data_IF_379806104305
#
_entry.id   IF_379806104305
#
_cell.length_a   1.000
_cell.length_b   1.000
_cell.length_c   1.000
_cell.angle_alpha   90.00
_cell.angle_beta   90.00
_cell.angle_gamma   90.00
#
_symmetry.space_group_name_H-M   'P 1'
#
loop_
_entity.id
_entity.type
_entity.pdbx_description
1 polymer ?
#
# COMPACT_ATOMS: atom_id res chain seq x y z
N UNK A 1 -12.30 -1.64 -39.06
CA UNK A 1 -12.64 -1.35 -37.26
C UNK A 1 -12.31 -2.51 -36.84
N UNK A 2 -11.51 -3.10 -36.02
CA UNK A 2 -11.17 -4.27 -35.19
C UNK A 2 -12.49 -3.67 -33.89
N UNK A 3 -13.40 -4.63 -33.66
CA UNK A 3 -14.12 -4.41 -32.45
C UNK A 3 -12.80 -3.92 -31.10
N UNK A 4 -13.85 -2.74 -30.77
CA UNK A 4 -12.86 -2.87 -29.50
C UNK A 4 -13.18 -4.01 -28.44
N UNK A 5 -12.65 -4.71 -27.74
CA UNK A 5 -12.96 -5.85 -26.67
C UNK A 5 -13.25 -5.06 -25.60
N UNK A 6 -14.23 -5.38 -24.96
CA UNK A 6 -15.11 -4.59 -24.74
C UNK A 6 -14.37 -5.34 -22.64
N UNK A 7 -13.82 -4.11 -22.41
CA UNK A 7 -12.83 -4.69 -21.05
C UNK A 7 -14.05 -4.52 -19.98
N UNK A 8 -13.88 -5.59 -19.82
CA UNK A 8 -14.72 -5.80 -18.36
C UNK A 8 -13.79 -6.00 -16.79
N UNK A 9 -14.16 -5.42 -16.33
CA UNK A 9 -14.15 -5.27 -14.44
C UNK A 9 -13.51 -6.88 -14.37
N UNK A 10 -12.11 -7.35 -13.35
CA UNK A 10 -12.15 -8.46 -13.17
C UNK A 10 -13.50 -8.84 -12.11
N UNK A 11 -13.48 -9.69 -11.90
CA UNK A 11 -14.63 -10.36 -11.00
C UNK A 11 -13.84 -11.40 -10.16
N UNK A 12 -14.39 -10.72 -8.78
CA UNK A 12 -13.55 -11.90 -7.73
C UNK A 12 -13.74 -13.06 -7.45
N UNK A 13 -12.95 -13.48 -7.63
CA UNK A 13 -13.10 -15.30 -7.73
C UNK A 13 -12.40 -15.52 -6.05
N UNK A 14 -13.50 -16.31 -5.13
CA UNK A 14 -13.15 -16.70 -4.44
C UNK A 14 -12.38 -18.40 -4.03
N UNK A 15 -11.26 -17.74 -3.42
CA UNK A 15 -10.47 -18.99 -3.25
C UNK A 15 -11.24 -20.47 -3.12
N UNK A 16 -11.09 -21.94 -3.63
CA UNK A 16 -11.26 -22.75 -3.06
C UNK A 16 -11.23 -23.17 -1.60
N UNK A 17 -10.11 -22.94 -1.41
CA UNK A 17 -9.87 -22.75 0.33
C UNK A 17 -9.08 -22.08 0.73
N UNK A 18 -9.28 -21.13 2.14
CA UNK A 18 -8.20 -20.53 2.74
C UNK A 18 -7.15 -21.43 3.64
N UNK A 19 -6.47 -20.74 3.51
CA UNK A 19 -4.87 -20.81 4.59
C UNK A 19 -5.32 -20.79 6.25
N UNK A 20 -4.63 -21.44 6.92
CA UNK A 20 -4.71 -21.19 8.32
C UNK A 20 -4.58 -19.67 8.63
N UNK A 21 -3.36 -18.82 7.49
CA UNK A 21 -3.26 -17.82 7.80
C UNK A 21 -4.22 -16.97 7.79
N UNK A 22 -4.86 -16.79 6.39
CA UNK A 22 -6.27 -16.62 5.57
C UNK A 22 -6.96 -16.52 7.09
N UNK A 23 -7.47 -17.84 7.35
CA UNK A 23 -8.37 -17.62 8.60
C UNK A 23 -8.71 -16.91 9.73
N UNK A 24 -7.13 -16.77 10.11
CA UNK A 24 -6.68 -16.03 10.99
C UNK A 24 -7.49 -14.54 10.69
N UNK A 25 -6.82 -14.13 9.88
CA UNK A 25 -7.08 -12.65 9.57
C UNK A 25 -8.33 -12.21 9.34
N UNK A 26 -8.81 -13.07 8.08
CA UNK A 26 -11.05 -12.85 8.49
C UNK A 26 -11.13 -12.63 9.38
N UNK A 27 -11.03 -12.96 10.58
CA UNK A 27 -11.72 -12.61 11.70
C UNK A 27 -11.69 -11.42 12.16
N UNK A 28 -10.42 -10.45 11.87
CA UNK A 28 -10.32 -8.97 11.94
C UNK A 28 -10.74 -8.16 10.95
N UNK A 29 -10.96 -8.57 9.22
CA UNK A 29 -11.33 -7.99 8.34
C UNK A 29 -12.73 -7.90 8.11
N UNK A 30 -13.26 -6.74 7.55
CA UNK A 30 -14.74 -6.55 6.96
C UNK A 30 -14.80 -7.45 5.81
N UNK A 31 -14.10 -7.71 4.94
CA UNK A 31 -14.27 -8.01 3.56
C UNK A 31 -12.92 -8.91 3.36
N UNK A 32 -13.04 -9.92 2.84
CA UNK A 32 -12.43 -11.05 2.15
C UNK A 32 -11.49 -10.85 0.98
N UNK A 33 -12.22 -10.02 0.47
CA UNK A 33 -11.48 -9.32 -0.87
C UNK A 33 -10.27 -8.63 -0.63
N UNK A 34 -9.94 -7.89 0.65
CA UNK A 34 -8.80 -7.51 1.50
C UNK A 34 -7.57 -7.87 1.73
N UNK A 35 -8.10 -9.42 1.97
CA UNK A 35 -7.04 -10.35 2.18
C UNK A 35 -5.54 -10.29 1.38
N UNK A 36 -5.62 -9.70 0.17
CA UNK A 36 -4.28 -9.37 -0.60
C UNK A 36 -3.74 -8.42 0.24
N UNK A 37 -4.04 -7.26 0.50
CA UNK A 37 -3.57 -6.39 1.10
C UNK A 37 -2.82 -6.74 2.94
N UNK A 38 -3.42 -7.77 3.70
CA UNK A 38 -2.68 -8.52 4.31
C UNK A 38 -1.69 -9.15 4.04
N UNK A 39 -1.41 -9.90 2.91
CA UNK A 39 -0.34 -10.24 2.11
C UNK A 39 0.63 -9.63 1.90
N UNK A 40 0.88 -8.49 1.17
CA UNK A 40 1.37 -7.36 0.76
C UNK A 40 2.21 -6.63 2.23
N UNK A 41 1.09 -6.71 3.12
CA UNK A 41 1.50 -5.95 4.65
C UNK A 41 2.35 -6.78 5.41
N UNK A 42 2.32 -7.81 5.48
CA UNK A 42 2.94 -9.56 6.01
C UNK A 42 4.95 -9.27 4.95
N UNK A 43 4.74 -9.24 3.94
CA UNK A 43 6.52 -9.60 2.59
C UNK A 43 6.90 -7.64 3.40
N UNK A 44 5.75 -7.06 3.35
CA UNK A 44 6.67 -5.54 3.64
C UNK A 44 7.25 -5.28 5.20
N UNK A 45 6.66 -6.36 6.45
CA UNK A 45 7.24 -6.53 7.37
C UNK A 45 8.31 -7.56 7.20
N UNK A 46 8.66 -8.44 6.58
CA UNK A 46 9.96 -9.89 6.71
C UNK A 46 10.65 -8.96 6.12
N UNK A 47 10.33 -8.24 4.88
CA UNK A 47 11.07 -8.21 3.70
C UNK A 47 11.73 -6.29 3.68
N UNK A 48 11.01 -5.55 3.96
CA UNK A 48 11.32 -3.98 3.98
C UNK A 48 11.83 -3.41 5.35
N UNK A 49 10.95 -3.49 6.07
CA UNK A 49 11.08 -2.70 7.08
C UNK A 49 11.92 -3.20 8.46
N UNK A 50 12.50 -4.68 8.37
CA UNK A 50 13.66 -5.15 8.55
C UNK A 50 15.04 -5.06 8.31
N UNK A 51 15.46 -4.44 7.03
CA UNK A 51 16.18 -4.30 6.09
C UNK A 51 16.27 -2.66 6.24
N UNK A 52 15.19 -2.07 6.42
CA UNK A 52 15.63 -0.57 6.50
C UNK A 52 16.06 -0.07 7.69
N UNK A 53 15.63 -0.70 8.68
CA UNK A 53 16.15 -0.57 10.32
C UNK A 53 17.61 -1.08 10.63
N UNK A 54 17.48 -2.22 10.08
CA UNK A 54 19.13 -2.50 9.32
C UNK A 54 20.08 -1.67 9.35
N UNK A 55 19.86 -0.90 7.81
CA UNK A 55 20.49 0.07 6.96
C UNK A 55 20.97 1.78 8.28
N UNK A 56 19.78 1.40 9.80
CA UNK A 56 19.85 2.96 10.24
C UNK A 56 20.73 2.68 11.37
N UNK A 57 20.93 0.97 11.48
CA UNK A 57 21.95 0.93 12.83
C UNK A 57 23.18 0.77 12.52
N UNK A 58 24.57 1.05 13.29
CA UNK A 58 25.63 1.12 13.44
C UNK A 58 26.13 -0.04 12.95
N UNK A 59 25.55 -1.32 12.92
CA UNK A 59 25.95 -2.46 11.96
C UNK A 59 26.76 -2.48 10.89
N UNK A 60 26.16 -1.71 10.24
CA UNK A 60 26.83 -1.33 8.80
C UNK A 60 27.42 -0.28 8.42
N UNK A 61 28.90 -0.70 7.77
CA UNK A 61 29.55 0.11 7.67
C UNK A 61 30.25 0.58 6.44
N UNK A 62 31.06 1.41 6.05
CA UNK A 62 31.48 1.53 4.68
C UNK A 62 30.48 0.96 3.12
N UNK A 63 30.99 0.37 2.56
CA UNK A 63 30.94 -0.06 1.86
C UNK A 63 29.48 -1.34 1.80
N UNK A 64 29.71 -2.15 2.90
CA UNK A 64 28.56 -3.18 3.13
C UNK A 64 27.22 -2.46 3.32
N UNK A 65 27.45 -1.52 3.72
CA UNK A 65 25.77 -0.39 3.70
C UNK A 65 25.47 -0.07 2.36
N UNK A 66 26.11 -0.25 0.95
CA UNK A 66 25.71 0.14 -0.14
C UNK A 66 25.33 -1.13 -0.60
N UNK A 67 25.50 -2.25 -0.56
CA UNK A 67 25.73 -3.32 -1.25
C UNK A 67 24.63 -4.28 -0.69
N UNK A 68 23.53 -3.51 0.42
CA UNK A 68 22.35 -3.70 1.31
C UNK A 68 21.45 -2.71 0.64
N UNK A 69 21.82 -1.20 0.88
CA UNK A 69 20.64 -0.39 0.40
C UNK A 69 20.50 -0.19 -1.07
N UNK A 70 21.08 -0.08 -2.28
CA UNK A 70 20.92 -0.55 -3.72
C UNK A 70 19.82 -1.56 -3.67
N UNK A 71 19.95 -2.57 -3.53
CA UNK A 71 18.80 -4.06 -3.70
C UNK A 71 17.93 -3.36 -2.50
N UNK A 72 17.65 -3.35 -1.34
CA UNK A 72 16.88 -2.57 -0.72
C UNK A 72 15.65 -1.72 -1.39
N UNK A 73 16.89 -0.53 -1.86
CA UNK A 73 15.99 0.63 -2.61
C UNK A 73 15.25 0.91 -3.86
N UNK A 74 15.49 -0.64 -4.86
CA UNK A 74 15.29 -1.07 -5.80
C UNK A 74 13.96 -1.75 -5.49
N UNK A 75 13.96 -3.05 -4.78
CA UNK A 75 12.59 -3.68 -4.13
C UNK A 75 11.31 -2.58 -3.21
N UNK A 76 12.04 -2.00 -2.42
CA UNK A 76 11.23 -0.76 -1.98
C UNK A 76 10.25 0.11 -2.82
N UNK A 77 11.25 0.37 -3.78
CA UNK A 77 10.74 1.72 -4.22
C UNK A 77 9.79 1.16 -6.10
N UNK A 78 10.73 -0.22 -6.20
CA UNK A 78 10.02 -0.33 -7.75
C UNK A 78 9.14 -1.66 -7.38
N UNK A 79 9.41 -2.59 -6.55
CA UNK A 79 8.47 -3.61 -6.48
C UNK A 79 7.20 -3.40 -5.09
N UNK A 80 7.56 -2.77 -4.02
CA UNK A 80 6.54 -2.38 -2.90
C UNK A 80 5.73 -1.39 -3.34
N UNK A 81 6.33 -0.27 -3.41
CA UNK A 81 5.55 1.48 -2.95
C UNK A 81 4.15 1.39 -3.82
N UNK A 82 4.46 0.78 -5.07
CA UNK A 82 2.98 1.04 -5.71
C UNK A 82 1.80 0.04 -5.26
N UNK A 83 2.62 -0.97 -5.42
CA UNK A 83 1.68 -1.75 -4.47
C UNK A 83 0.43 -1.13 -2.89
N UNK A 84 1.91 -0.82 -2.42
CA UNK A 84 1.46 -0.36 -1.35
C UNK A 84 0.39 1.34 -1.27
N UNK A 85 0.39 2.08 -2.79
CA UNK A 85 -0.13 2.99 -2.45
C UNK A 85 -1.45 2.68 -3.02
N UNK A 86 -1.65 1.72 -4.02
CA UNK A 86 -3.21 0.95 -4.18
C UNK A 86 -3.59 0.49 -2.95
N UNK A 87 -2.70 -0.18 -2.21
CA UNK A 87 -3.51 -0.51 -1.11
C UNK A 87 -3.88 0.95 -0.21
N UNK A 88 -3.00 2.15 0.10
CA UNK A 88 -3.55 2.95 0.98
C UNK A 88 -4.93 3.64 -0.24
N UNK A 89 -5.13 3.47 -1.47
CA UNK A 89 -6.22 4.24 -2.45
C UNK A 89 -7.24 3.27 -2.02
N UNK A 90 -7.14 1.87 -2.14
CA UNK A 90 -8.53 1.32 -1.66
C UNK A 90 -8.70 1.29 -0.23
N UNK A 91 -8.11 1.59 0.91
CA UNK A 91 -8.28 1.64 2.63
C UNK A 91 -9.19 3.35 2.74
N UNK A 92 -8.60 4.36 1.47
CA UNK A 92 -9.11 5.36 1.95
C UNK A 92 -10.92 5.72 1.63
N UNK A 93 -11.24 4.62 0.60
CA UNK A 93 -12.68 4.39 0.22
C UNK A 93 -13.61 3.37 1.15
N UNK A 94 -12.38 2.46 2.29
CA UNK A 94 -13.30 1.93 2.81
C UNK A 94 -12.07 0.96 3.97
N UNK A 95 -13.04 0.82 4.97
CA UNK A 95 -12.13 0.27 6.02
C UNK A 95 -11.80 -1.29 6.19
N UNK A 96 -10.89 -1.29 5.78
CA UNK A 96 -9.95 -3.03 5.80
C UNK A 96 -10.61 -3.66 7.27
N UNK A 97 -10.19 -3.41 7.91
CA UNK A 97 -10.55 -3.68 9.78
C UNK A 97 -12.29 -3.73 10.08
N UNK A 98 -12.28 -4.66 10.76
CA UNK A 98 -13.76 -4.18 11.74
C UNK A 98 -13.73 -3.45 12.78
N UNK A 99 -14.69 -2.43 13.49
CA UNK A 99 -14.56 -1.49 14.21
C UNK A 99 -13.86 -1.30 15.26
N UNK A 100 -13.52 -2.91 16.00
CA UNK A 100 -13.20 -2.74 17.11
C UNK A 100 -11.48 -3.10 16.92
N UNK A 101 -10.94 -3.59 15.58
CA UNK A 101 -9.79 -3.30 15.21
C UNK A 101 -9.43 -2.12 14.34
N UNK A 102 -9.68 -1.34 14.40
CA UNK A 102 -9.71 0.14 13.65
C UNK A 102 -7.85 0.61 13.96
N UNK A 103 -7.51 0.35 15.36
CA UNK A 103 -6.09 0.34 15.23
C UNK A 103 -5.45 -0.76 14.37
N UNK A 104 -5.37 -1.47 13.98
CA UNK A 104 -4.72 -1.94 12.70
C UNK A 104 -4.56 -0.70 12.02
N UNK A 105 -5.52 -0.31 11.16
CA UNK A 105 -5.13 0.70 10.32
C UNK A 105 -4.52 1.73 10.76
N UNK A 106 -4.54 2.38 11.84
CA UNK A 106 -4.09 3.38 12.63
C UNK A 106 -2.55 3.09 12.11
N UNK A 107 -2.00 1.91 13.11
CA UNK A 107 -0.75 1.07 12.66
C UNK A 107 -0.81 1.82 11.18
N UNK A 108 -0.97 0.97 10.10
CA UNK A 108 -0.62 1.18 9.02
C UNK A 108 0.03 2.24 8.70
N UNK A 109 -1.13 3.50 8.85
CA UNK A 109 -1.02 4.81 8.69
C UNK A 109 0.68 5.79 9.11
N UNK A 110 0.49 5.32 10.72
CA UNK A 110 1.61 5.86 11.73
C UNK A 110 2.57 5.38 11.64
N UNK A 111 2.95 3.66 11.08
CA UNK A 111 3.89 3.08 11.24
C UNK A 111 4.32 2.42 9.95
N UNK A 112 3.58 2.19 9.00
CA UNK A 112 3.98 1.19 7.88
C UNK A 112 4.15 2.16 6.31
N UNK A 113 3.25 3.70 6.57
CA UNK A 113 3.76 4.41 5.40
C UNK A 113 4.84 5.32 5.40
N UNK A 114 5.63 6.13 6.35
CA UNK A 114 6.68 6.57 6.82
C UNK A 114 7.93 5.81 5.78
N UNK A 115 8.04 4.54 5.94
CA UNK A 115 9.07 3.75 4.71
C UNK A 115 8.84 3.36 3.36
N UNK A 116 7.61 4.17 3.03
CA UNK A 116 7.00 4.42 1.68
C UNK A 116 7.03 6.32 1.51
N UNK A 117 7.28 7.10 2.28
CA UNK A 117 8.15 8.29 2.78
C UNK A 117 6.29 9.10 2.11
N UNK A 118 5.50 8.58 2.62
CA UNK A 118 4.01 9.27 3.29
C UNK A 118 4.32 9.68 4.37
N UNK A 119 4.06 10.83 4.87
CA UNK A 119 3.78 10.94 6.02
C UNK A 119 2.86 10.84 6.86
N UNK A 120 2.01 10.51 8.40
CA UNK A 120 0.89 9.93 8.57
C UNK A 120 -0.19 11.07 8.13
N UNK A 121 -1.49 10.64 7.75
CA UNK A 121 -2.66 11.41 7.25
C UNK A 121 -2.77 12.13 6.21
N UNK A 122 -1.15 12.50 5.65
CA UNK A 122 -1.09 13.34 4.18
C UNK A 122 -1.64 12.68 3.38
N UNK A 123 -1.80 11.43 2.91
CA UNK A 123 -2.34 10.90 1.76
C UNK A 123 -3.79 11.35 1.57
N UNK A 124 -4.58 10.66 3.12
CA UNK A 124 -5.86 11.20 3.33
C UNK A 124 -6.13 11.90 2.54
N UNK A 125 -5.87 13.70 3.23
CA UNK A 125 -5.97 14.77 3.15
C UNK A 125 -5.58 15.44 1.71
N UNK A 126 -4.75 15.01 1.61
CA UNK A 126 -4.59 14.92 -0.20
C UNK A 126 -5.87 13.73 -1.24
N UNK A 127 -5.75 12.73 -1.14
CA UNK A 127 -6.65 11.90 -1.71
C UNK A 127 -8.14 12.05 -1.67
N UNK A 128 -8.65 12.54 -0.07
CA UNK A 128 -10.07 12.18 0.14
C UNK A 128 -10.54 14.06 0.14
N UNK A 129 -9.42 14.88 0.46
CA UNK A 129 -9.64 16.39 0.86
C UNK A 129 -9.22 17.02 -0.54
N UNK A 130 -8.52 16.40 -1.09
CA UNK A 130 -8.08 17.18 -2.43
C UNK A 130 -8.86 16.80 -3.71
N UNK A 131 -8.05 15.87 -3.91
CA UNK A 131 -8.10 15.27 -5.26
C UNK A 131 -9.62 14.35 -5.25
N UNK A 132 -10.43 14.21 -4.80
CA UNK A 132 -11.63 13.69 -4.72
C UNK A 132 -12.68 15.32 -5.31
N UNK A 133 -12.45 15.99 -4.47
CA UNK A 133 -12.83 17.28 -4.31
C UNK A 133 -12.89 17.84 -5.83
N UNK A 134 -11.84 18.01 -6.00
CA UNK A 134 -11.19 18.80 -7.38
C UNK A 134 -11.48 18.04 -8.58
N UNK A 135 -11.31 16.64 -8.12
CA UNK A 135 -11.92 15.39 -9.68
C UNK A 135 -10.95 15.94 -11.36
N UNK A 136 -9.77 15.83 -10.69
CA UNK A 136 -8.88 16.45 -11.90
C UNK A 136 -8.98 17.90 -12.49
N UNK A 137 -10.13 18.69 -12.09
CA UNK A 137 -10.15 19.97 -12.79
C UNK A 137 -8.78 21.04 -12.46
N UNK A 138 -8.92 21.67 -12.69
CA UNK A 138 -7.54 22.66 -12.91
C UNK A 138 -7.19 23.19 -11.76
N UNK A 139 -7.94 23.01 -10.12
CA UNK A 139 -7.75 23.19 -9.14
C UNK A 139 -6.62 22.07 -8.52
N UNK A 140 -7.10 20.92 -9.19
CA UNK A 140 -6.57 19.69 -8.89
C UNK A 140 -5.08 19.37 -9.03
N UNK A 141 -4.14 20.26 -7.93
CA UNK A 141 -2.31 20.20 -8.32
C UNK A 141 -1.70 18.63 -8.18
N UNK A 142 -2.68 18.04 -8.14
CA UNK A 142 -2.57 16.75 -8.45
C UNK A 142 -2.37 16.31 -9.59
N UNK A 143 -3.29 16.80 -10.68
CA UNK A 143 -3.66 16.70 -12.04
C UNK A 143 -2.49 16.32 -13.13
N UNK A 144 -2.15 15.62 -13.92
CA UNK A 144 -1.34 15.80 -14.67
C UNK A 144 -1.96 16.43 -16.23
N UNK A 145 -3.39 16.99 -16.56
CA UNK A 145 -3.71 16.89 -17.60
C UNK A 145 -3.30 18.61 -18.37
N UNK A 146 -2.58 19.49 -16.98
CA UNK A 146 -2.36 20.97 -17.21
C UNK A 146 -0.91 20.43 -18.53
N UNK A 147 -0.09 19.13 -18.53
CA UNK A 147 1.43 19.06 -19.09
C UNK A 147 0.88 17.75 -19.95
N UNK A 148 -0.34 17.79 -20.61
CA UNK A 148 -0.54 16.68 -21.80
C UNK A 148 -0.69 17.93 -23.36
#
# INVERSE_FOLDING_TARGET
MKALTTLTDPVYVEPKKFSRYEKFWLKYMNDKRDLPFIHLLTAIHILVIPVAVLLYTPLLDGWYWWLLYVPYFYVSQMYFKGRFGLMLHCICHRKPFKKQYNWLFSYVIWFVCPFFGHTPETYFAHHMGMHHVENNMDDDASSTLPYQ
#
